data_IF_433212234358
#
_entry.id   IF_433212234358
#
_cell.length_a   1.000
_cell.length_b   1.000
_cell.length_c   1.000
_cell.angle_alpha   90.00
_cell.angle_beta   90.00
_cell.angle_gamma   90.00
#
_symmetry.space_group_name_H-M   'P 1'
#
loop_
_entity.id
_entity.type
_entity.pdbx_description
1 polymer ?
#
# COMPACT_ATOMS: atom_id res chain seq x y z
N UNK A 1 -12.15 8.44 -20.63
CA UNK A 1 -11.44 7.62 -19.28
C UNK A 1 -9.98 7.67 -19.36
N UNK A 2 -9.40 8.49 -18.89
CA UNK A 2 -7.87 7.96 -18.98
C UNK A 2 -7.56 6.81 -19.05
N UNK A 3 -5.91 6.74 -19.63
CA UNK A 3 -5.58 5.16 -20.21
C UNK A 3 -5.42 4.09 -18.75
N UNK A 4 -5.60 4.41 -17.87
CA UNK A 4 -5.28 3.24 -16.59
C UNK A 4 -6.34 3.49 -15.81
N UNK A 5 -7.80 3.96 -15.87
CA UNK A 5 -8.97 4.29 -14.94
C UNK A 5 -9.59 2.74 -15.15
N UNK A 6 -9.55 1.82 -16.05
CA UNK A 6 -9.90 0.33 -15.86
C UNK A 6 -8.54 -0.62 -14.96
N UNK A 7 -7.83 -0.27 -15.41
CA UNK A 7 -6.61 -0.53 -14.36
C UNK A 7 -7.23 -0.31 -12.68
N UNK A 8 -7.24 1.22 -12.47
CA UNK A 8 -7.65 1.50 -10.93
C UNK A 8 -9.12 0.58 -10.56
N UNK A 9 -9.93 0.35 -11.57
CA UNK A 9 -11.41 -0.03 -10.93
C UNK A 9 -10.84 -1.80 -10.94
N UNK A 10 -10.26 -2.46 -11.74
CA UNK A 10 -9.76 -3.83 -11.95
C UNK A 10 -9.08 -4.38 -10.31
N UNK A 11 -8.32 -3.07 -9.84
CA UNK A 11 -7.58 -3.75 -8.68
C UNK A 11 -8.60 -3.05 -7.10
N UNK A 12 -9.44 -2.06 -7.53
CA UNK A 12 -10.48 -1.75 -6.86
C UNK A 12 -11.01 -2.75 -6.52
N UNK A 13 -11.60 -4.13 -7.05
CA UNK A 13 -13.12 -4.61 -7.23
C UNK A 13 -11.75 -6.33 -6.84
N UNK A 14 -10.40 -6.29 -7.07
CA UNK A 14 -9.74 -7.17 -6.57
C UNK A 14 -9.42 -7.00 -4.77
N UNK A 15 -9.19 -6.21 -4.91
CA UNK A 15 -9.37 -5.81 -3.32
C UNK A 15 -10.69 -5.97 -2.48
N UNK A 16 -11.22 -5.67 -2.68
CA UNK A 16 -12.54 -5.55 -2.59
C UNK A 16 -12.91 -7.14 -2.11
N UNK A 17 -13.02 -7.76 -3.20
CA UNK A 17 -13.20 -9.45 -3.29
C UNK A 17 -12.57 -10.15 -2.24
N UNK A 18 -10.89 -10.08 -2.04
CA UNK A 18 -9.68 -10.61 -1.33
C UNK A 18 -9.99 -10.25 0.19
N UNK A 19 -10.67 -9.07 0.83
CA UNK A 19 -10.24 -8.77 2.43
C UNK A 19 -10.82 -9.42 2.93
N UNK A 20 -11.37 -10.56 3.15
CA UNK A 20 -11.39 -11.63 4.24
C UNK A 20 -10.56 -12.71 4.25
N UNK A 21 -9.63 -12.77 3.08
CA UNK A 21 -8.67 -14.07 2.76
C UNK A 21 -7.34 -13.21 2.95
N UNK A 22 -7.33 -11.87 2.56
CA UNK A 22 -5.46 -11.68 2.21
C UNK A 22 -4.86 -11.79 3.87
N UNK A 23 -5.51 -11.49 4.93
CA UNK A 23 -4.68 -11.81 6.02
C UNK A 23 -4.24 -12.53 6.68
N UNK A 24 -3.98 -13.84 5.91
CA UNK A 24 -3.65 -15.24 6.12
C UNK A 24 -2.60 -15.37 5.25
N UNK A 25 -2.22 -14.20 4.32
CA UNK A 25 -0.75 -14.31 3.95
C UNK A 25 0.69 -13.40 4.60
N UNK A 26 0.89 -14.67 5.55
CA UNK A 26 2.07 -13.80 6.02
C UNK A 26 3.29 -13.66 6.04
N UNK A 27 3.74 -13.80 4.27
CA UNK A 27 4.54 -13.28 3.54
C UNK A 27 4.88 -11.82 3.93
N UNK A 28 4.13 -10.92 3.19
CA UNK A 28 3.97 -9.52 3.45
C UNK A 28 4.23 -9.02 4.72
N UNK A 29 3.58 -9.31 5.75
CA UNK A 29 3.90 -8.91 7.13
C UNK A 29 4.85 -9.50 8.08
N UNK A 30 5.84 -10.21 7.20
CA UNK A 30 7.49 -9.68 7.80
C UNK A 30 8.40 -8.75 7.43
N UNK A 31 8.02 -8.45 6.51
CA UNK A 31 8.94 -6.89 6.31
C UNK A 31 8.50 -5.56 7.01
N UNK A 32 7.08 -5.61 7.71
CA UNK A 32 6.15 -4.57 8.28
C UNK A 32 6.97 -4.15 9.29
N UNK A 33 7.79 -4.68 10.51
CA UNK A 33 8.28 -4.24 11.84
C UNK A 33 9.45 -3.40 11.02
N UNK A 34 10.22 -4.05 10.27
CA UNK A 34 11.40 -3.05 9.45
C UNK A 34 11.53 -1.80 9.04
N UNK A 35 10.25 -2.08 7.91
CA UNK A 35 10.03 -0.95 7.15
C UNK A 35 9.23 -0.02 8.33
N UNK A 36 8.87 0.03 9.50
CA UNK A 36 8.34 0.61 10.17
C UNK A 36 9.39 1.37 11.03
N UNK A 37 10.21 0.55 11.38
CA UNK A 37 11.90 1.28 11.77
C UNK A 37 12.74 2.39 10.68
N UNK A 38 12.25 2.06 9.56
CA UNK A 38 13.10 3.17 8.72
C UNK A 38 11.91 4.74 8.95
N UNK A 39 11.06 4.76 9.62
CA UNK A 39 10.45 5.92 10.09
C UNK A 39 10.61 6.35 10.79
N UNK A 40 11.77 6.17 11.46
CA UNK A 40 12.08 6.69 12.74
C UNK A 40 11.54 7.70 13.94
N UNK A 41 10.29 6.74 14.14
CA UNK A 41 9.04 7.57 14.98
C UNK A 41 9.26 8.13 16.17
N UNK A 42 8.75 8.79 16.38
CA UNK A 42 8.70 9.75 17.66
C UNK A 42 7.20 9.00 18.41
N UNK A 43 6.64 9.29 19.49
CA UNK A 43 5.76 8.94 20.08
C UNK A 43 4.50 10.25 19.61
N UNK A 44 4.98 11.42 19.40
CA UNK A 44 4.02 12.16 18.91
C UNK A 44 3.67 12.54 17.45
N UNK A 45 4.76 11.33 16.43
CA UNK A 45 4.33 11.65 15.47
C UNK A 45 2.78 11.77 14.89
N UNK A 46 2.76 12.25 13.85
CA UNK A 46 1.22 11.67 13.19
C UNK A 46 1.65 10.95 11.94
N UNK A 47 0.80 9.70 11.87
CA UNK A 47 1.53 8.74 10.84
C UNK A 47 0.10 9.02 9.55
N UNK A 48 0.75 8.61 8.78
CA UNK A 48 -0.75 8.52 7.45
C UNK A 48 -0.09 6.77 6.78
N UNK A 49 -0.83 5.88 7.23
CA UNK A 49 0.10 4.99 6.41
C UNK A 49 -1.38 4.82 4.64
N UNK A 50 -0.97 4.25 3.65
CA UNK A 50 -1.75 4.26 2.49
C UNK A 50 -1.87 3.12 2.08
N UNK A 51 -3.17 2.70 0.94
CA UNK A 51 -3.28 0.82 1.10
C UNK A 51 -3.19 0.07 2.20
N UNK A 52 -3.39 0.66 3.43
CA UNK A 52 -3.06 -0.01 4.49
C UNK A 52 -3.67 -1.50 5.10
N UNK A 53 -4.65 -2.30 3.64
CA UNK A 53 -5.17 -3.02 3.98
C UNK A 53 -6.05 -3.56 4.96
N UNK A 54 -5.73 -4.91 5.99
CA UNK A 54 -6.37 -5.34 6.84
C UNK A 54 -5.65 -4.61 8.12
N UNK A 55 -4.88 -3.88 7.96
CA UNK A 55 -4.00 -2.71 9.29
C UNK A 55 -3.30 -2.90 9.92
N UNK A 56 -2.30 -4.19 9.23
CA UNK A 56 -1.32 -4.90 10.00
C UNK A 56 -0.40 -3.91 10.01
N UNK A 57 0.13 -2.61 8.99
CA UNK A 57 1.30 -1.79 9.46
C UNK A 57 0.99 -0.78 10.58
N UNK A 58 -0.42 0.07 10.03
CA UNK A 58 -1.23 0.30 11.52
C UNK A 58 -0.90 -0.02 13.00
N UNK A 59 -0.77 -1.39 13.21
CA UNK A 59 -1.01 -2.17 14.01
C UNK A 59 0.74 -1.81 14.65
N UNK A 60 1.64 -2.24 13.71
CA UNK A 60 2.78 -2.31 14.10
C UNK A 60 3.29 -0.40 14.40
N UNK A 61 2.48 0.42 13.63
CA UNK A 61 3.21 1.92 13.95
C UNK A 61 2.75 2.14 15.10
N UNK A 62 1.11 1.38 15.83
CA UNK A 62 0.11 2.29 16.86
C UNK A 62 0.99 1.88 18.09
N UNK A 63 2.48 0.83 18.25
CA UNK A 63 3.53 0.41 19.40
C UNK A 63 3.95 1.65 19.76
N UNK A 64 4.54 2.54 18.79
CA UNK A 64 5.64 3.84 18.79
C UNK A 64 4.80 5.05 18.76
N UNK A 65 3.62 5.20 18.19
CA UNK A 65 2.76 6.25 18.37
C UNK A 65 0.90 5.76 18.07
N UNK A 66 0.22 6.98 18.91
CA UNK A 66 -1.07 6.75 19.12
C UNK A 66 -1.73 7.52 17.87
N UNK A 67 -0.89 8.48 17.34
CA UNK A 67 -1.50 9.67 15.77
C UNK A 67 -1.43 8.69 14.70
N UNK A 68 -1.72 7.38 14.40
CA UNK A 68 -1.99 6.91 13.36
C UNK A 68 -3.22 6.48 12.80
N UNK A 69 -3.59 6.72 11.13
CA UNK A 69 -4.55 6.63 10.48
C UNK A 69 -4.05 5.73 9.35
N UNK A 70 -4.78 4.45 9.33
CA UNK A 70 -4.82 3.44 8.54
C UNK A 70 -5.89 3.96 7.26
N UNK A 71 -5.32 3.91 5.71
CA UNK A 71 -6.68 4.29 4.75
C UNK A 71 -6.16 3.43 4.04
N UNK A 72 -7.38 2.78 3.25
CA UNK A 72 -7.53 1.94 2.14
C UNK A 72 -8.27 2.33 1.23
N UNK A 73 -8.37 1.96 -0.02
CA UNK A 73 -9.47 2.69 -1.45
C UNK A 73 -10.62 1.48 -1.57
N UNK A 74 -10.09 -0.07 -1.22
CA UNK A 74 -11.11 -0.99 -0.74
C UNK A 74 -11.93 -0.44 0.46
N UNK A 75 -12.96 -0.58 0.11
CA UNK A 75 -14.27 -0.24 1.80
C UNK A 75 -14.17 -1.76 2.58
N UNK A 76 -13.94 -2.87 2.34
CA UNK A 76 -13.74 -3.97 2.76
C UNK A 76 -12.73 -4.10 3.38
N UNK A 77 -11.41 -4.01 2.73
CA UNK A 77 -10.23 -3.25 3.51
C UNK A 77 -10.44 -2.82 4.96
N UNK A 78 -10.70 -1.71 5.14
CA UNK A 78 -11.44 -0.61 5.89
C UNK A 78 -12.22 -1.61 6.95
N UNK A 79 -12.98 -2.28 6.64
CA UNK A 79 -14.18 -3.16 7.67
C UNK A 79 -13.45 -4.17 8.06
N UNK A 80 -12.22 -4.49 7.51
CA UNK A 80 -11.59 -6.08 8.21
C UNK A 80 -10.58 -5.31 8.67
N UNK A 81 -10.20 -4.02 8.60
CA UNK A 81 -8.91 -3.95 9.43
C UNK A 81 -10.14 -3.10 10.82
N UNK A 82 -10.94 -2.74 10.96
CA UNK A 82 -11.15 -2.53 12.39
C UNK A 82 -11.91 -3.49 12.42
N UNK A 83 -12.02 -4.52 12.19
CA UNK A 83 -12.90 -5.95 12.69
C UNK A 83 -11.12 -6.59 13.57
N UNK A 84 -9.81 -6.79 12.76
CA UNK A 84 -8.98 -7.23 13.31
C UNK A 84 -8.20 -6.32 14.14
N UNK A 85 -8.32 -4.96 14.53
CA UNK A 85 -7.77 -3.93 15.48
C UNK A 85 -8.98 -2.60 15.69
N UNK A 86 -9.97 -3.11 16.68
CA UNK A 86 -11.21 -1.98 16.50
C UNK A 86 -10.39 -0.95 17.66
N UNK A 87 -9.41 -1.12 17.93
CA UNK A 87 -9.00 0.28 18.80
C UNK A 87 -8.19 1.34 17.96
N UNK A 88 -7.89 1.13 16.77
CA UNK A 88 -6.91 1.80 15.85
C UNK A 88 -8.06 2.58 14.60
N UNK A 89 -7.42 3.36 14.18
CA UNK A 89 -8.03 4.35 13.43
C UNK A 89 -7.94 4.53 11.99
N UNK A 90 -9.18 3.48 10.84
CA UNK A 90 -8.85 3.53 9.74
C UNK A 90 -9.76 3.97 9.01
N UNK A 91 -10.11 4.93 8.03
CA UNK A 91 -10.84 4.82 6.98
C UNK A 91 -10.87 5.07 5.41
N UNK A 92 -11.69 5.06 4.67
CA UNK A 92 -11.44 4.38 3.35
C UNK A 92 -10.92 5.99 2.34
N UNK A 93 -9.87 5.86 1.74
CA UNK A 93 -9.29 6.59 1.09
C UNK A 93 -9.05 6.37 -0.18
N UNK A 94 -8.44 7.06 -1.33
CA UNK A 94 -7.70 7.32 -2.30
C UNK A 94 -6.22 8.10 -2.36
N UNK A 95 -5.28 7.04 -2.15
CA UNK A 95 -3.59 7.96 -2.09
C UNK A 95 -3.81 8.75 -3.22
N UNK A 96 -4.55 8.80 -4.93
CA UNK A 96 -4.51 9.46 -5.49
C UNK A 96 -5.22 10.65 -5.82
N UNK A 97 -6.16 10.92 -4.65
CA UNK A 97 -6.75 12.02 -4.31
C UNK A 97 -7.08 11.80 -3.08
N UNK A 98 -6.16 12.55 -1.72
CA UNK A 98 -6.44 12.18 -0.33
C UNK A 98 -7.52 13.73 0.23
N UNK A 99 -8.46 13.44 0.73
CA UNK A 99 -9.12 14.78 1.91
C UNK A 99 -8.60 14.93 3.31
N UNK A 100 -7.05 14.90 3.29
CA UNK A 100 -6.07 15.86 4.28
C UNK A 100 -5.57 16.86 3.94
N UNK A 101 -5.61 17.82 4.60
CA UNK A 101 -4.83 19.05 4.54
C UNK A 101 -3.24 19.25 4.46
N UNK A 102 -3.09 19.85 3.78
CA UNK A 102 -1.65 20.37 3.27
C UNK A 102 -0.96 20.38 4.69
N UNK A 103 0.69 19.38 4.78
CA UNK A 103 0.90 19.62 6.03
C UNK A 103 0.72 19.02 7.22
N UNK A 104 -0.26 17.72 7.40
CA UNK A 104 -0.76 17.46 8.44
C UNK A 104 -0.23 16.13 8.93
N UNK A 105 1.02 15.37 7.92
CA UNK A 105 1.39 14.46 8.86
C UNK A 105 3.03 14.41 8.77
N UNK A 106 3.61 13.91 9.99
CA UNK A 106 5.07 14.00 10.21
C UNK A 106 5.92 12.61 9.20
N UNK A 107 4.94 11.55 8.86
CA UNK A 107 5.29 10.02 8.36
C UNK A 107 4.00 10.06 7.60
N UNK A 108 4.34 9.21 6.49
CA UNK A 108 3.66 8.80 5.21
C UNK A 108 4.59 7.17 5.11
N UNK A 109 3.49 6.02 5.59
CA UNK A 109 3.74 5.17 5.15
C UNK A 109 2.91 3.88 3.93
N UNK A 110 3.44 3.10 3.24
CA UNK A 110 2.56 2.44 2.39
C UNK A 110 3.44 1.06 2.06
N UNK A 111 3.33 -0.40 2.45
CA UNK A 111 3.99 -1.70 2.51
C UNK A 111 3.00 -1.97 1.20
N UNK A 112 3.87 -2.56 -0.24
CA UNK A 112 3.43 -2.73 -1.19
C UNK A 112 2.05 -2.61 -1.93
N UNK A 113 1.30 -1.07 -1.70
CA UNK A 113 0.41 -0.66 -1.85
C UNK A 113 0.67 0.10 -3.13
N UNK A 114 1.78 0.71 -3.25
CA UNK A 114 2.11 1.60 -4.89
C UNK A 114 1.73 1.07 -5.61
N UNK A 115 1.97 -0.25 -6.41
CA UNK A 115 2.23 -0.88 -7.48
C UNK A 115 0.91 -1.18 -7.62
N UNK A 116 -0.41 -1.08 -6.96
CA UNK A 116 -1.81 -1.17 -7.46
C UNK A 116 -2.54 0.33 -7.72
N UNK A 117 -1.57 1.30 -7.57
CA UNK A 117 -1.94 2.69 -7.53
C UNK A 117 -2.01 2.82 -9.61
N UNK A 118 -2.98 3.38 -10.09
CA UNK A 118 -3.56 3.75 -11.58
C UNK A 118 -2.56 4.92 -12.15
N UNK A 119 -2.02 5.24 -10.94
CA UNK A 119 -1.41 6.66 -11.05
C UNK A 119 -0.28 7.40 -10.11
N UNK A 120 0.71 6.60 -9.49
CA UNK A 120 1.72 6.57 -8.83
C UNK A 120 2.25 7.81 -8.55
N UNK A 121 2.40 8.78 -9.54
CA UNK A 121 2.84 10.45 -9.56
C UNK A 121 2.32 10.91 -9.19
N UNK A 122 0.73 10.61 -9.31
CA UNK A 122 -0.34 11.69 -8.26
C UNK A 122 -0.24 11.18 -6.66
N UNK A 123 -0.35 9.54 -6.39
CA UNK A 123 0.02 9.67 -5.53
C UNK A 123 0.81 9.94 -4.35
N UNK A 124 2.16 10.02 -4.92
CA UNK A 124 3.62 10.69 -4.67
C UNK A 124 3.63 12.51 -4.34
N UNK A 125 2.56 12.74 -5.32
CA UNK A 125 2.52 14.25 -4.92
C UNK A 125 1.17 14.49 -4.23
N UNK A 126 0.46 13.98 -3.66
CA UNK A 126 -0.36 14.05 -2.62
C UNK A 126 0.45 13.66 -1.01
N UNK A 127 1.22 12.81 -0.91
CA UNK A 127 2.17 12.32 -0.32
C UNK A 127 3.15 13.62 0.07
N UNK A 128 3.25 14.30 -0.76
CA UNK A 128 4.61 15.19 -0.98
C UNK A 128 3.88 16.14 -0.48
N UNK A 129 2.42 16.34 -0.44
CA UNK A 129 1.51 17.83 -0.45
C UNK A 129 0.67 17.46 1.53
N UNK A 130 0.81 15.91 1.68
CA UNK A 130 0.19 15.85 2.91
C UNK A 130 1.28 16.07 4.12
N UNK A 131 2.75 15.80 3.36
CA UNK A 131 3.87 15.37 4.40
C UNK A 131 4.15 17.33 4.98
N UNK A 132 4.21 16.89 6.38
CA UNK A 132 4.79 18.60 6.66
C UNK A 132 6.28 18.78 6.05
N UNK A 133 7.16 19.88 6.25
CA UNK A 133 8.53 19.70 5.86
C UNK A 133 9.27 18.84 6.74
N UNK A 134 10.35 18.38 6.56
CA UNK A 134 11.26 17.21 7.02
C UNK A 134 10.49 16.07 7.38
N UNK A 135 9.09 16.19 6.63
CA UNK A 135 8.50 14.59 7.02
C UNK A 135 9.15 13.30 6.22
N UNK A 136 8.78 12.31 6.58
CA UNK A 136 9.73 11.18 5.90
C UNK A 136 8.28 10.01 5.03
N UNK A 137 8.58 9.87 3.97
CA UNK A 137 7.65 8.75 3.38
C UNK A 137 8.96 7.25 3.12
N UNK A 138 8.11 6.26 3.72
CA UNK A 138 8.69 5.30 3.57
C UNK A 138 7.57 4.15 3.08
N UNK A 139 8.20 3.15 1.77
CA UNK A 139 6.97 2.39 1.12
C UNK A 139 7.84 1.33 0.73
N UNK A 140 7.74 0.69 0.03
CA UNK A 140 8.31 -1.01 -0.06
C UNK A 140 7.61 -1.51 -1.39
N UNK A 141 8.31 -1.91 -2.16
CA UNK A 141 7.86 -2.56 -3.49
C UNK A 141 9.01 -3.82 -3.63
N UNK A 142 7.92 -4.95 -4.47
CA UNK A 142 8.97 -5.93 -4.41
C UNK A 142 10.15 -5.72 -5.45
N UNK A 143 11.26 -6.98 -4.89
CA UNK A 143 12.38 -6.51 -6.25
C UNK A 143 12.42 -6.78 -7.50
N UNK A 144 13.28 -6.42 -8.08
CA UNK A 144 13.29 -6.80 -9.80
C UNK A 144 12.95 -8.43 -10.05
N UNK A 145 12.61 -9.44 -10.76
CA UNK A 145 12.41 -10.80 -11.64
C UNK A 145 14.09 -11.10 -11.40
N UNK A 146 15.16 -10.18 -11.20
CA UNK A 146 16.36 -10.24 -11.75
C UNK A 146 17.59 -10.41 -10.38
N UNK A 147 16.76 -9.94 -9.21
CA UNK A 147 17.29 -9.60 -7.99
C UNK A 147 16.62 -10.61 -6.73
N UNK A 148 15.34 -11.70 -7.51
CA UNK A 148 14.26 -12.24 -6.37
C UNK A 148 14.73 -13.75 -7.31
N UNK A 149 15.33 -14.49 -6.41
CA UNK A 149 15.10 -15.87 -7.13
C UNK A 149 13.73 -16.78 -7.38
N UNK A 150 12.80 -16.12 -6.45
CA UNK A 150 11.72 -16.25 -5.99
C UNK A 150 10.41 -16.21 -7.49
N UNK A 151 10.45 -14.66 -7.74
CA UNK A 151 10.12 -14.57 -9.06
C UNK A 151 10.86 -15.00 -10.38
N UNK A 152 12.03 -15.07 -10.31
CA UNK A 152 12.77 -15.60 -11.66
C UNK A 152 12.46 -16.84 -11.81
N UNK A 153 12.76 -17.93 -10.74
CA UNK A 153 11.85 -19.36 -10.80
C UNK A 153 10.32 -19.24 -11.37
N UNK A 154 9.27 -18.37 -11.12
CA UNK A 154 8.05 -18.22 -11.36
C UNK A 154 7.86 -17.79 -12.75
N UNK A 155 8.48 -15.98 -13.14
CA UNK A 155 8.59 -15.86 -14.32
C UNK A 155 9.30 -17.34 -15.28
N UNK A 156 10.20 -17.75 -14.51
CA UNK A 156 10.71 -19.16 -15.90
C UNK A 156 10.18 -20.07 -16.04
N UNK A 157 9.27 -20.75 -15.24
CA UNK A 157 7.91 -21.29 -15.41
C UNK A 157 7.39 -21.28 -16.32
N UNK A 158 6.72 -19.78 -15.56
CA UNK A 158 5.46 -19.70 -16.89
C UNK A 158 5.73 -19.22 -17.96
N UNK A 159 6.74 -18.87 -18.34
CA UNK A 159 7.46 -18.48 -19.72
C UNK A 159 7.37 -19.66 -20.68
N UNK A 160 7.63 -21.16 -19.81
CA UNK A 160 8.04 -22.33 -20.26
C UNK A 160 7.11 -23.19 -20.44
N UNK A 161 5.71 -23.03 -19.68
CA UNK A 161 4.59 -23.88 -19.46
C UNK A 161 3.36 -23.22 -19.82
N UNK A 162 3.17 -21.83 -19.99
CA UNK A 162 2.13 -20.64 -20.25
C UNK A 162 2.09 -19.67 -20.50
N UNK A 163 1.52 -18.22 -20.25
CA UNK A 163 1.58 -17.15 -20.35
C UNK A 163 1.39 -16.06 -20.20
N UNK A 164 1.84 -14.91 -19.89
CA UNK A 164 1.56 -13.90 -18.84
C UNK A 164 1.02 -12.94 -19.32
N UNK A 165 -0.12 -13.28 -20.90
CA UNK A 165 -1.20 -12.77 -21.65
C UNK A 165 -2.13 -13.01 -20.85
N UNK A 166 -2.92 -12.52 -20.04
CA UNK A 166 -4.52 -12.81 -19.51
C UNK A 166 -5.01 -12.31 -19.20
N UNK A 167 -5.38 -11.17 -20.49
CA UNK A 167 -5.92 -10.14 -20.55
C UNK A 167 -6.48 -9.66 -19.70
N UNK A 168 -5.33 -8.70 -18.55
CA UNK A 168 -5.89 -8.06 -17.42
C UNK A 168 -5.68 -5.99 -18.26
N UNK A 169 -6.44 -5.25 -17.82
CA UNK A 169 -6.37 -4.05 -17.86
C UNK A 169 -4.82 -3.67 -17.97
N UNK A 170 -3.95 -2.75 -19.48
CA UNK A 170 -3.00 -2.34 -18.74
C UNK A 170 -3.15 -1.08 -17.85
N UNK A 171 -2.02 -1.51 -16.66
CA UNK A 171 -1.35 -0.73 -15.41
C UNK A 171 -0.14 0.32 -15.99
N UNK A 172 0.35 1.14 -15.41
CA UNK A 172 1.41 1.80 -15.21
C UNK A 172 2.22 0.90 -15.17
N UNK A 173 3.41 1.48 -16.09
CA UNK A 173 4.82 0.86 -16.02
C UNK A 173 5.56 0.72 -15.12
N UNK A 174 5.39 -1.35 -14.42
CA UNK A 174 6.37 -1.63 -12.98
C UNK A 174 7.24 -0.93 -13.21
N UNK A 175 8.36 -1.38 -14.43
CA UNK A 175 9.83 -1.32 -14.45
C UNK A 175 10.44 0.39 -14.19
N UNK A 176 9.59 1.54 -13.83
CA UNK A 176 9.72 2.91 -13.83
C UNK A 176 10.42 3.13 -12.13
N UNK A 177 9.77 2.21 -10.92
CA UNK A 177 10.06 2.17 -9.75
C UNK A 177 11.34 1.97 -9.25
#
# INVERSE_FOLDING_TARGET
MTGFDAFKNFEKDGWEERASTYGNWAVTSQIVPVAVEALNLSSNDNVLELASGPGYGTSEISKKTKNVLGTDFAKSMVVEAKTLFPNLNFEQADAENLKFEDNSFDKVFCTFGILHFAHPDKAINEVRRVLKSGGIFVFTVWASVQESPFFGILSEVISKLGSFDVGLPDGPPIDDF
#
